data_IF_974786311829
#
_entry.id   IF_974786311829
#
_cell.length_a   1.000
_cell.length_b   1.000
_cell.length_c   1.000
_cell.angle_alpha   90.00
_cell.angle_beta   90.00
_cell.angle_gamma   90.00
#
_symmetry.space_group_name_H-M   'P 1'
#
loop_
_entity.id
_entity.type
_entity.pdbx_description
1 polymer ?
#
# COMPACT_ATOMS: atom_id res chain seq x y z
N UNK A 1 14.69 -17.59 -8.79
CA UNK A 1 14.42 -18.31 -10.27
C UNK A 1 13.49 -19.30 -9.83
N UNK A 2 12.37 -18.85 -9.81
CA UNK A 2 11.07 -19.68 -9.84
C UNK A 2 11.01 -20.80 -11.18
N UNK A 3 11.71 -21.65 -10.82
CA UNK A 3 11.98 -22.68 -11.90
C UNK A 3 11.31 -24.49 -11.40
N UNK A 4 10.41 -24.75 -10.86
CA UNK A 4 9.79 -25.41 -10.25
C UNK A 4 8.33 -25.96 -9.96
N UNK A 5 7.56 -25.02 -11.03
CA UNK A 5 5.67 -24.99 -10.58
C UNK A 5 5.10 -24.05 -11.81
N UNK A 6 5.84 -24.11 -13.53
CA UNK A 6 5.46 -23.77 -14.28
C UNK A 6 5.33 -24.94 -15.61
N UNK A 7 5.48 -25.80 -15.32
CA UNK A 7 5.38 -26.48 -17.03
C UNK A 7 3.97 -27.64 -16.60
N UNK A 8 3.07 -27.97 -16.52
CA UNK A 8 1.59 -27.95 -17.19
C UNK A 8 0.42 -27.32 -17.36
N UNK A 9 0.07 -25.69 -17.02
CA UNK A 9 -1.02 -25.43 -17.41
C UNK A 9 -0.39 -24.18 -18.03
N UNK A 10 -0.81 -23.94 -19.57
CA UNK A 10 -1.51 -22.97 -20.41
C UNK A 10 -1.67 -21.85 -19.43
N UNK A 11 -1.00 -20.86 -20.16
CA UNK A 11 -1.26 -19.14 -19.31
C UNK A 11 -2.80 -18.98 -20.12
N UNK A 12 -3.92 -19.08 -19.35
CA UNK A 12 -5.14 -18.52 -19.66
C UNK A 12 -6.15 -17.38 -19.90
N UNK A 13 -5.19 -16.41 -18.80
CA UNK A 13 -5.03 -14.69 -18.85
C UNK A 13 -4.45 -14.52 -18.14
N UNK A 14 -4.09 -13.15 -18.31
CA UNK A 14 -3.22 -12.42 -17.40
C UNK A 14 -3.65 -10.62 -17.33
N UNK A 15 -3.88 -11.08 -15.99
CA UNK A 15 -4.51 -9.55 -15.33
C UNK A 15 -3.33 -8.27 -15.26
N UNK A 16 -3.32 -7.16 -15.87
CA UNK A 16 -2.26 -6.39 -15.54
C UNK A 16 -2.83 -4.69 -15.89
N UNK A 17 -2.05 -3.75 -15.04
CA UNK A 17 -2.04 -2.31 -15.66
C UNK A 17 -1.99 -2.34 -17.40
N UNK A 18 -2.70 -1.10 -17.88
CA UNK A 18 -2.74 -0.88 -19.43
C UNK A 18 -1.47 -0.13 -19.50
N UNK A 19 -0.15 -0.15 -19.13
CA UNK A 19 1.06 0.02 -19.18
C UNK A 19 1.31 -0.59 -21.07
N UNK A 20 1.86 0.49 -21.70
CA UNK A 20 2.25 -0.13 -22.97
C UNK A 20 3.66 -0.61 -23.42
N UNK A 21 4.27 -0.53 -22.15
CA UNK A 21 6.06 -1.38 -22.30
C UNK A 21 5.86 -2.57 -21.31
N UNK A 22 5.03 -2.59 -20.49
CA UNK A 22 4.66 -4.03 -19.90
C UNK A 22 3.99 -4.92 -21.02
N UNK A 23 2.99 -4.63 -21.42
CA UNK A 23 2.12 -5.32 -22.49
C UNK A 23 2.79 -5.59 -23.67
N UNK A 24 3.61 -4.98 -24.31
CA UNK A 24 4.78 -5.04 -25.52
C UNK A 24 5.62 -5.57 -25.27
N UNK A 25 6.60 -5.85 -23.89
CA UNK A 25 6.83 -6.90 -23.41
C UNK A 25 6.25 -8.11 -23.29
N UNK A 26 5.43 -8.44 -22.87
CA UNK A 26 4.52 -9.65 -22.72
C UNK A 26 4.51 -10.23 -23.96
N UNK A 27 4.11 -9.33 -24.78
CA UNK A 27 3.24 -9.38 -26.25
C UNK A 27 4.72 -10.19 -27.15
N UNK A 28 5.44 -9.37 -26.77
CA UNK A 28 7.14 -10.13 -27.38
C UNK A 28 7.19 -11.20 -26.75
N UNK A 29 7.38 -11.19 -25.62
CA UNK A 29 7.48 -12.58 -25.15
C UNK A 29 6.90 -14.09 -25.45
N UNK A 30 5.61 -13.55 -26.25
CA UNK A 30 4.58 -14.89 -26.46
C UNK A 30 4.63 -15.01 -27.89
N UNK A 31 5.40 -13.60 -28.71
CA UNK A 31 5.86 -13.97 -30.30
C UNK A 31 7.12 -14.91 -30.24
N UNK A 32 7.71 -14.66 -29.61
CA UNK A 32 9.18 -15.75 -29.45
C UNK A 32 8.63 -17.38 -29.27
N UNK A 33 7.57 -17.02 -28.11
CA UNK A 33 7.15 -18.65 -27.94
C UNK A 33 6.44 -18.90 -28.89
N UNK A 34 5.49 -18.56 -29.88
CA UNK A 34 4.68 -18.84 -31.07
C UNK A 34 4.64 -17.53 -31.49
N UNK A 35 5.09 -18.06 -32.67
CA UNK A 35 5.67 -17.27 -33.77
C UNK A 35 4.33 -16.93 -34.73
N UNK A 36 2.96 -17.92 -34.96
CA UNK A 36 2.01 -18.00 -35.82
C UNK A 36 1.14 -16.61 -35.71
N UNK A 37 1.12 -16.12 -34.53
CA UNK A 37 0.71 -14.61 -34.25
C UNK A 37 1.52 -13.52 -33.89
N UNK A 38 0.98 -12.16 -34.33
CA UNK A 38 1.76 -10.98 -33.69
C UNK A 38 1.79 -10.91 -32.13
N UNK A 39 2.40 -10.24 -31.72
CA UNK A 39 2.66 -10.00 -30.49
C UNK A 39 1.48 -9.05 -29.93
N UNK A 40 0.52 -8.12 -30.58
CA UNK A 40 -0.76 -7.66 -30.29
C UNK A 40 -1.86 -8.63 -30.73
N UNK A 41 -1.72 -9.41 -31.72
CA UNK A 41 -2.69 -10.48 -31.63
C UNK A 41 -2.28 -11.08 -30.33
N UNK A 42 -1.40 -11.57 -29.52
CA UNK A 42 -1.51 -12.34 -28.55
C UNK A 42 -2.26 -11.91 -27.29
N UNK A 43 -1.65 -10.50 -27.13
CA UNK A 43 -2.58 -9.93 -26.49
C UNK A 43 -3.91 -9.76 -26.54
N UNK A 44 -4.41 -9.97 -27.29
CA UNK A 44 -6.38 -9.90 -27.74
C UNK A 44 -6.36 -10.86 -27.38
N UNK A 45 -6.14 -12.11 -26.94
CA UNK A 45 -6.37 -13.81 -26.54
C UNK A 45 -6.15 -13.99 -25.19
N UNK A 46 -4.97 -13.23 -24.38
CA UNK A 46 -4.54 -13.60 -23.09
C UNK A 46 -4.90 -12.36 -22.03
N UNK A 47 -4.33 -11.19 -22.55
CA UNK A 47 -4.56 -10.09 -21.66
C UNK A 47 -5.79 -9.38 -21.42
N UNK A 48 -6.07 -9.05 -19.99
CA UNK A 48 -7.27 -8.64 -19.85
C UNK A 48 -6.75 -7.24 -18.72
N UNK A 49 -7.42 -6.07 -19.05
CA UNK A 49 -6.79 -5.12 -18.16
C UNK A 49 -7.54 -4.56 -16.40
N UNK A 50 -6.43 -4.12 -16.42
CA UNK A 50 -7.42 -4.02 -14.40
C UNK A 50 -8.70 -2.84 -14.92
N UNK A 51 -9.58 -2.96 -14.58
CA UNK A 51 -10.99 -1.86 -14.64
C UNK A 51 -10.46 -1.11 -13.34
N UNK A 52 -10.36 -1.27 -12.47
CA UNK A 52 -10.04 -0.09 -11.36
C UNK A 52 -8.64 1.27 -11.73
N UNK A 53 -7.60 0.53 -12.82
CA UNK A 53 -6.21 1.31 -13.26
C UNK A 53 -6.89 2.51 -14.23
N UNK A 54 -8.06 1.35 -15.35
CA UNK A 54 -8.68 2.17 -16.56
C UNK A 54 -9.33 3.15 -15.74
N UNK A 55 -10.45 3.50 -14.70
CA UNK A 55 -11.01 3.84 -14.42
C UNK A 55 -10.46 5.33 -13.36
N UNK A 56 -9.60 4.75 -12.84
CA UNK A 56 -8.40 6.20 -12.56
C UNK A 56 -7.91 6.70 -13.69
N UNK A 57 -7.47 6.23 -14.92
CA UNK A 57 -7.10 6.99 -15.73
C UNK A 57 -8.07 7.95 -16.40
N UNK A 58 -9.36 7.37 -16.73
CA UNK A 58 -10.49 8.43 -16.83
C UNK A 58 -10.82 9.32 -15.96
N UNK A 59 -10.50 8.94 -14.62
CA UNK A 59 -10.73 10.07 -13.82
C UNK A 59 -9.86 11.29 -14.23
N UNK A 60 -8.87 11.13 -14.14
CA UNK A 60 -7.86 12.17 -14.49
C UNK A 60 -7.48 12.81 -15.59
N UNK A 61 -8.38 12.21 -16.84
CA UNK A 61 -8.98 13.01 -17.86
C UNK A 61 -9.33 14.24 -17.66
N UNK A 62 -10.26 14.69 -16.62
CA UNK A 62 -10.78 15.45 -16.63
C UNK A 62 -12.51 15.76 -17.39
N UNK A 63 -12.82 14.85 -18.16
CA UNK A 63 -13.69 15.01 -19.16
C UNK A 63 -14.98 15.35 -18.35
N UNK A 64 -16.09 15.75 -19.49
CA UNK A 64 -17.32 16.10 -18.52
C UNK A 64 -17.76 14.85 -18.30
N UNK A 65 -19.04 15.28 -16.89
CA UNK A 65 -19.54 13.71 -16.80
C UNK A 65 -20.39 12.85 -17.92
N UNK A 66 -20.90 13.35 -18.97
CA UNK A 66 -21.52 12.81 -19.79
C UNK A 66 -20.46 11.79 -20.87
N UNK A 67 -19.53 12.27 -20.83
CA UNK A 67 -18.25 11.69 -21.45
C UNK A 67 -17.24 10.93 -20.87
N UNK A 68 -17.20 11.05 -19.29
CA UNK A 68 -16.73 10.41 -18.49
C UNK A 68 -18.10 8.85 -18.19
N UNK A 69 -19.36 8.89 -18.35
CA UNK A 69 -20.30 7.88 -17.67
C UNK A 69 -20.14 7.39 -19.47
N UNK A 70 -19.85 7.65 -20.70
CA UNK A 70 -20.14 7.09 -22.10
C UNK A 70 -18.99 6.24 -21.81
N UNK A 71 -17.53 7.01 -21.61
CA UNK A 71 -16.33 6.19 -21.74
C UNK A 71 -16.13 4.84 -20.75
N UNK A 72 -16.91 5.42 -19.87
CA UNK A 72 -17.32 3.92 -18.69
C UNK A 72 -17.70 2.60 -19.13
N UNK A 73 -18.75 3.07 -19.77
CA UNK A 73 -19.57 2.20 -20.22
C UNK A 73 -19.16 1.22 -21.30
N UNK A 74 -17.78 1.62 -22.06
CA UNK A 74 -17.29 0.78 -22.53
C UNK A 74 -16.93 -0.98 -22.06
N UNK A 75 -17.32 -0.54 -20.43
CA UNK A 75 -16.57 -1.79 -19.88
C UNK A 75 -17.66 -2.93 -20.03
N UNK A 76 -19.01 -2.52 -20.07
CA UNK A 76 -20.09 -3.54 -20.13
C UNK A 76 -21.07 -3.40 -21.94
N UNK A 77 -20.43 -2.86 -22.76
CA UNK A 77 -21.14 -2.62 -23.98
C UNK A 77 -21.69 -4.27 -24.43
N UNK A 78 -22.51 -4.07 -24.90
CA UNK A 78 -23.08 -5.68 -25.33
C UNK A 78 -22.82 -6.37 -26.21
N UNK A 79 -22.20 -5.47 -26.91
CA UNK A 79 -21.57 -5.94 -28.37
C UNK A 79 -20.48 -4.63 -28.88
N UNK A 80 -19.68 -5.41 -30.13
CA UNK A 80 -18.92 -4.45 -30.77
C UNK A 80 -19.05 -3.29 -31.50
N UNK A 81 -20.28 -3.14 -32.45
CA UNK A 81 -20.50 -2.33 -32.65
C UNK A 81 -21.09 -1.02 -31.85
N UNK A 82 -21.75 -1.34 -30.30
CA UNK A 82 -21.87 -0.63 -29.63
C UNK A 82 -20.46 -0.35 -29.03
N UNK A 83 -19.27 -0.82 -28.48
CA UNK A 83 -18.51 -0.60 -28.25
C UNK A 83 -17.72 0.94 -28.91
N UNK A 84 -17.28 0.65 -30.22
CA UNK A 84 -17.14 1.21 -31.54
C UNK A 84 -18.11 2.53 -31.39
N UNK A 85 -19.04 2.38 -31.85
CA UNK A 85 -20.31 3.65 -31.36
C UNK A 85 -20.49 4.63 -30.58
N UNK A 86 -19.73 3.93 -28.99
CA UNK A 86 -19.34 4.48 -27.84
C UNK A 86 -17.70 5.18 -28.08
N UNK A 87 -16.64 4.61 -28.89
CA UNK A 87 -15.66 5.37 -29.02
C UNK A 87 -15.50 6.33 -30.46
N UNK A 88 -16.61 6.22 -31.19
CA UNK A 88 -16.63 7.44 -32.40
C UNK A 88 -17.44 8.60 -31.58
N UNK A 89 -18.29 8.13 -30.66
CA UNK A 89 -18.92 9.14 -30.24
C UNK A 89 -18.08 10.11 -29.25
N UNK A 90 -16.83 9.66 -28.45
CA UNK A 90 -16.43 9.81 -27.41
C UNK A 90 -15.26 11.06 -28.57
N UNK A 91 -14.65 10.32 -29.99
CA UNK A 91 -13.89 11.28 -30.70
C UNK A 91 -14.67 12.34 -31.49
N UNK A 92 -15.79 11.83 -31.45
CA UNK A 92 -16.51 13.44 -32.25
C UNK A 92 -17.02 14.12 -31.67
N UNK A 93 -16.62 14.38 -29.85
CA UNK A 93 -16.52 15.45 -29.34
C UNK A 93 -15.78 16.05 -29.06
N UNK A 94 -16.44 17.79 -28.77
CA UNK A 94 -15.40 18.97 -28.50
C UNK A 94 -15.06 19.00 -27.02
N UNK A 95 -14.77 17.82 -26.76
CA UNK A 95 -13.45 17.68 -25.61
C UNK A 95 -12.52 17.76 -25.60
N UNK A 96 -11.75 18.48 -24.89
CA UNK A 96 -9.80 18.70 -25.47
C UNK A 96 -9.32 16.93 -24.28
N UNK A 97 -8.91 16.77 -25.63
CA UNK A 97 -7.98 15.03 -25.54
C UNK A 97 -9.04 14.17 -25.42
N UNK A 98 -10.39 14.21 -25.80
CA UNK A 98 -11.21 13.12 -26.12
C UNK A 98 -10.88 12.31 -27.69
N UNK A 99 -10.31 13.02 -28.53
CA UNK A 99 -9.95 12.64 -29.98
C UNK A 99 -8.98 11.71 -29.73
N UNK A 100 -7.77 12.28 -28.99
CA UNK A 100 -6.72 11.11 -28.81
C UNK A 100 -6.65 10.09 -27.73
N UNK A 101 -7.52 10.35 -27.17
CA UNK A 101 -8.23 9.09 -26.01
C UNK A 101 -8.66 7.99 -26.67
N UNK A 102 -9.92 8.45 -27.48
CA UNK A 102 -10.68 7.48 -28.26
C UNK A 102 -9.69 7.02 -29.33
N UNK A 103 -8.70 7.51 -29.90
CA UNK A 103 -7.91 6.77 -30.90
C UNK A 103 -6.52 5.63 -30.08
N UNK A 104 -6.27 6.40 -28.92
CA UNK A 104 -5.58 5.58 -28.13
C UNK A 104 -6.33 4.35 -27.95
N UNK A 105 -7.54 4.51 -27.02
CA UNK A 105 -8.39 2.84 -26.89
C UNK A 105 -8.86 2.29 -27.89
N UNK A 106 -9.09 2.68 -29.04
CA UNK A 106 -9.25 1.98 -30.71
C UNK A 106 -8.34 1.09 -31.09
N UNK A 107 -6.50 1.22 -30.09
CA UNK A 107 -5.91 0.54 -30.50
C UNK A 107 -6.48 -1.48 -30.30
N UNK A 108 -6.39 -2.34 -31.14
CA UNK A 108 -7.05 -3.74 -31.17
C UNK A 108 -6.59 -4.38 -29.49
N UNK A 109 -5.33 -4.46 -28.97
CA UNK A 109 -5.16 -5.19 -27.96
C UNK A 109 -5.51 -4.35 -27.10
N UNK A 110 -5.86 -3.20 -26.90
CA UNK A 110 -6.56 -2.08 -25.87
C UNK A 110 -7.81 -2.31 -25.41
N UNK A 111 -8.16 -2.29 -26.21
CA UNK A 111 -10.03 -2.24 -26.47
C UNK A 111 -10.49 -3.56 -26.11
N UNK A 112 -9.88 -5.04 -26.70
CA UNK A 112 -9.36 -6.36 -26.77
C UNK A 112 -9.47 -6.47 -25.01
N UNK A 113 -8.44 -5.95 -24.16
CA UNK A 113 -8.56 -6.25 -22.73
C UNK A 113 -9.29 -5.41 -22.24
N UNK A 114 -10.15 -4.72 -22.63
CA UNK A 114 -11.27 -4.43 -21.39
C UNK A 114 -12.90 -4.43 -21.70
N UNK A 115 -12.96 -5.03 -22.78
CA UNK A 115 -14.70 -5.35 -22.71
C UNK A 115 -14.19 -6.80 -23.43
N UNK A 116 -14.79 -8.21 -22.96
CA UNK A 116 -15.19 -9.38 -23.29
C UNK A 116 -15.77 -9.59 -24.87
N UNK A 117 -16.61 -8.76 -25.69
CA UNK A 117 -17.13 -8.81 -26.97
C UNK A 117 -15.62 -8.55 -27.75
N UNK A 118 -15.12 -7.57 -27.60
CA UNK A 118 -13.82 -7.30 -28.28
C UNK A 118 -12.25 -8.29 -28.30
N UNK A 119 -12.63 -8.81 -27.12
CA UNK A 119 -11.65 -10.06 -26.71
C UNK A 119 -11.68 -10.92 -27.35
N UNK A 120 -10.19 -11.68 -28.03
CA UNK A 120 -10.49 -13.26 -28.97
C UNK A 120 -10.32 -14.10 -27.56
N UNK A 121 -10.04 -13.63 -25.97
CA UNK A 121 -10.12 -14.82 -25.52
C UNK A 121 -11.02 -15.64 -24.76
N UNK A 122 -11.43 -16.80 -24.63
CA UNK A 122 -12.74 -17.68 -24.21
C UNK A 122 -13.67 -17.19 -23.36
N UNK A 123 -14.35 -16.71 -23.49
CA UNK A 123 -15.63 -16.39 -22.97
C UNK A 123 -15.73 -16.48 -21.45
N UNK A 124 -15.75 -18.19 -21.02
CA UNK A 124 -15.44 -18.48 -19.92
C UNK A 124 -14.04 -18.70 -19.19
N UNK A 125 -13.02 -18.15 -19.77
CA UNK A 125 -12.12 -17.75 -19.12
C UNK A 125 -12.58 -16.02 -18.67
N UNK A 126 -12.44 -15.11 -19.80
CA UNK A 126 -12.74 -13.79 -19.28
C UNK A 126 -13.38 -13.94 -17.95
N UNK A 127 -14.89 -14.82 -17.60
CA UNK A 127 -15.60 -14.52 -16.86
C UNK A 127 -15.32 -14.97 -15.30
N UNK A 128 -14.38 -16.39 -15.47
CA UNK A 128 -13.33 -16.44 -14.23
C UNK A 128 -12.49 -15.74 -13.60
N UNK A 129 -11.87 -15.10 -14.56
CA UNK A 129 -10.74 -14.49 -13.87
C UNK A 129 -11.60 -13.11 -13.14
N UNK A 130 -11.01 -12.07 -12.48
CA UNK A 130 -11.78 -10.86 -12.08
C UNK A 130 -11.15 -10.00 -12.10
N UNK A 131 -12.21 -8.72 -11.89
CA UNK A 131 -11.76 -7.48 -13.29
C UNK A 131 -10.26 -6.73 -12.65
N UNK A 132 -9.87 -6.93 -11.11
CA UNK A 132 -9.26 -5.90 -9.97
C UNK A 132 -7.62 -7.06 -9.83
N UNK A 133 -6.69 -5.91 -9.92
CA UNK A 133 -5.56 -5.88 -9.61
C UNK A 133 -5.06 -5.85 -7.88
N UNK A 134 -6.06 -6.00 -7.47
CA UNK A 134 -5.81 -5.58 -6.00
C UNK A 134 -5.01 -6.71 -5.12
N UNK A 135 -4.65 -7.77 -5.13
CA UNK A 135 -4.04 -8.79 -5.41
C UNK A 135 -2.51 -8.75 -5.70
N UNK A 136 -2.41 -8.33 -6.68
CA UNK A 136 -1.28 -7.88 -7.20
C UNK A 136 -0.50 -6.12 -6.72
N UNK A 137 -1.41 -5.46 -6.66
CA UNK A 137 -1.22 -4.10 -6.53
C UNK A 137 -0.84 -4.83 -4.31
N UNK A 138 -1.67 -5.47 -3.74
CA UNK A 138 -1.06 -5.56 -2.58
C UNK A 138 0.39 -6.44 -2.32
N UNK A 139 0.46 -7.13 -3.08
CA UNK A 139 2.14 -7.64 -3.57
C UNK A 139 3.37 -7.02 -3.73
N UNK A 140 2.26 -5.95 -4.69
CA UNK A 140 3.74 -4.79 -5.33
C UNK A 140 3.72 -3.62 -3.97
N UNK A 141 2.78 -3.17 -3.28
CA UNK A 141 2.69 -2.54 -1.90
C UNK A 141 3.54 -2.85 -0.59
N UNK A 142 3.70 -4.43 -0.94
CA UNK A 142 4.60 -5.51 0.65
C UNK A 142 5.98 -4.95 -0.35
N UNK A 143 5.86 -5.02 -1.42
CA UNK A 143 7.08 -5.03 -1.77
C UNK A 143 7.79 -3.52 -1.80
N UNK A 144 7.23 -2.64 -2.69
CA UNK A 144 7.55 -1.12 -2.47
C UNK A 144 7.77 -0.49 -0.75
N UNK A 145 6.78 -1.26 0.39
CA UNK A 145 7.20 -0.74 1.54
C UNK A 145 8.53 -1.13 2.16
N UNK A 146 9.45 -2.36 1.78
CA UNK A 146 10.21 -2.59 2.02
C UNK A 146 11.59 -2.58 1.57
N UNK A 147 11.30 -1.26 0.84
CA UNK A 147 12.70 -0.96 0.09
C UNK A 147 13.20 -1.30 -1.25
N UNK A 148 13.74 -0.36 -2.18
CA UNK A 148 14.55 -0.11 -3.43
C UNK A 148 15.48 -0.45 -3.02
N UNK A 149 16.21 -2.07 -3.32
CA UNK A 149 17.56 -2.08 -3.23
C UNK A 149 18.20 -3.41 -3.07
N UNK A 150 17.59 -4.18 -3.00
CA UNK A 150 17.73 -6.15 -2.85
C UNK A 150 17.97 -6.41 -3.69
N UNK A 151 19.23 -7.48 -4.21
CA UNK A 151 20.04 -8.11 -5.58
C UNK A 151 18.44 -8.78 -5.62
N UNK A 152 18.08 -8.95 -6.68
CA UNK A 152 16.85 -10.13 -6.96
C UNK A 152 16.80 -11.04 -6.81
N UNK A 153 18.21 -12.20 -6.27
CA UNK A 153 18.10 -13.57 -5.84
C UNK A 153 17.55 -13.17 -4.09
N UNK A 154 18.52 -12.10 -3.66
CA UNK A 154 18.04 -12.04 -1.98
C UNK A 154 16.60 -11.13 -1.92
N UNK A 155 16.38 -11.12 -2.49
CA UNK A 155 14.67 -10.66 -2.64
C UNK A 155 13.54 -11.89 -2.75
N UNK A 156 13.93 -12.51 -3.30
CA UNK A 156 13.09 -13.98 -3.91
C UNK A 156 13.62 -14.86 -2.51
N UNK A 157 14.64 -15.14 -2.10
CA UNK A 157 14.87 -15.70 -1.03
C UNK A 157 14.09 -15.25 0.34
N UNK A 158 14.49 -14.36 0.58
CA UNK A 158 13.71 -13.07 1.89
C UNK A 158 12.28 -13.31 1.80
N UNK A 159 12.00 -13.16 0.65
CA UNK A 159 10.23 -12.94 0.38
C UNK A 159 9.72 -14.65 0.87
N UNK A 160 10.48 -15.62 0.39
CA UNK A 160 9.62 -17.01 0.70
C UNK A 160 9.51 -17.18 2.08
N UNK A 161 10.75 -16.57 2.43
CA UNK A 161 10.89 -17.39 4.07
C UNK A 161 10.10 -16.19 4.96
N UNK A 162 9.39 -15.31 4.38
CA UNK A 162 9.10 -14.28 5.18
C UNK A 162 7.33 -14.32 5.07
N UNK A 163 7.09 -14.48 3.53
CA UNK A 163 5.47 -15.06 3.33
C UNK A 163 4.98 -16.26 3.97
N UNK A 164 6.26 -16.82 4.63
CA UNK A 164 5.93 -18.32 5.21
C UNK A 164 5.50 -18.15 6.80
N UNK A 165 6.58 -17.11 7.42
CA UNK A 165 6.36 -16.84 8.39
C UNK A 165 4.96 -16.01 8.71
N UNK A 166 4.54 -15.00 7.71
CA UNK A 166 3.10 -14.24 7.59
C UNK A 166 2.23 -15.17 7.70
N UNK A 167 1.96 -16.20 7.04
CA UNK A 167 1.27 -17.38 6.80
C UNK A 167 1.08 -18.24 8.35
N UNK A 168 2.34 -18.53 8.41
CA UNK A 168 2.22 -19.19 9.80
C UNK A 168 1.80 -18.93 11.38
N UNK A 169 1.74 -16.92 10.68
CA UNK A 169 1.47 -16.06 12.44
C UNK A 169 -0.26 -16.35 12.09
N UNK A 170 -0.24 -16.37 11.13
CA UNK A 170 -1.84 -16.08 10.51
C UNK A 170 -2.63 -17.22 10.94
N UNK A 171 -2.33 -18.62 10.45
CA UNK A 171 -3.00 -19.97 10.86
C UNK A 171 -2.28 -20.24 12.38
N UNK A 172 -1.89 -19.67 12.98
CA UNK A 172 -1.85 -20.55 14.63
C UNK A 172 -2.18 -18.90 15.17
N UNK A 173 -2.38 -17.79 15.09
CA UNK A 173 -3.13 -16.54 15.76
C UNK A 173 -4.59 -16.04 15.47
N UNK A 174 -4.60 -16.70 14.08
CA UNK A 174 -6.36 -16.25 13.50
C UNK A 174 -6.67 -14.48 12.91
N UNK A 175 -5.15 -13.63 13.58
CA UNK A 175 -4.80 -12.74 13.26
C UNK A 175 -4.16 -11.87 11.98
N UNK A 176 -4.62 -11.83 11.12
CA UNK A 176 -3.39 -11.38 9.53
C UNK A 176 -2.52 -10.43 10.16
N UNK A 177 -1.06 -10.65 10.01
CA UNK A 177 -0.33 -10.38 10.48
C UNK A 177 -0.32 -8.78 9.58
N UNK A 178 -0.21 -7.74 9.95
CA UNK A 178 -0.65 -6.36 9.80
C UNK A 178 0.47 -5.08 10.03
N UNK A 179 1.73 -5.13 9.40
CA UNK A 179 2.70 -4.42 10.18
C UNK A 179 2.55 -3.08 10.18
N UNK A 180 1.46 -2.63 10.07
CA UNK A 180 0.79 -0.89 10.83
C UNK A 180 0.18 -1.40 12.06
N UNK A 181 0.69 -1.06 12.90
CA UNK A 181 0.00 -0.64 14.69
C UNK A 181 -1.36 -0.09 14.19
N UNK A 182 -2.55 -1.31 14.50
CA UNK A 182 -3.88 -0.93 14.70
C UNK A 182 -4.39 -0.29 15.88
N UNK A 183 -3.82 -0.61 16.99
CA UNK A 183 -3.59 0.14 18.51
C UNK A 183 -4.77 1.22 18.41
N UNK A 184 -5.87 0.75 19.56
CA UNK A 184 -6.45 2.34 19.43
C UNK A 184 -5.74 3.46 19.43
N UNK A 185 -4.93 3.70 20.49
CA UNK A 185 -3.86 4.57 20.63
C UNK A 185 -3.68 5.09 19.39
N UNK A 186 -2.73 4.32 18.03
CA UNK A 186 -2.37 4.57 16.95
C UNK A 186 -3.23 4.92 16.22
N UNK A 187 -4.74 4.57 15.98
CA UNK A 187 -5.66 4.80 15.29
C UNK A 187 -6.15 6.47 15.82
N UNK A 188 -6.24 6.85 17.08
CA UNK A 188 -6.33 7.90 17.67
C UNK A 188 -5.12 9.09 17.12
N UNK A 189 -4.25 8.70 17.43
CA UNK A 189 -2.76 9.21 16.67
C UNK A 189 -3.08 9.76 15.35
N UNK A 190 -3.47 9.06 14.50
CA UNK A 190 -3.50 9.03 12.85
C UNK A 190 -5.12 9.89 12.73
N UNK A 191 -6.03 9.97 13.88
CA UNK A 191 -6.97 10.89 13.35
C UNK A 191 -7.01 12.34 14.33
N UNK A 192 -5.95 12.62 14.90
CA UNK A 192 -5.61 13.91 15.34
C UNK A 192 -4.78 14.35 14.49
N UNK A 193 -3.70 13.78 13.94
CA UNK A 193 -2.84 14.03 12.84
C UNK A 193 -3.48 14.82 11.60
N UNK A 194 -4.56 14.20 11.17
CA UNK A 194 -5.45 13.94 9.86
C UNK A 194 -6.34 15.87 10.30
N UNK A 195 -6.84 15.89 11.19
CA UNK A 195 -7.27 17.05 12.00
C UNK A 195 -6.37 18.32 12.28
N UNK A 196 -5.42 17.55 12.67
CA UNK A 196 -4.18 19.09 12.51
C UNK A 196 -3.83 19.35 11.00
N UNK A 197 -3.94 18.62 10.31
CA UNK A 197 -3.69 18.81 8.48
C UNK A 197 -4.89 19.40 8.24
N UNK A 198 -5.51 19.19 8.18
CA UNK A 198 -7.27 19.85 7.89
C UNK A 198 -7.15 21.32 8.39
N UNK A 199 -6.77 21.66 9.74
CA UNK A 199 -6.58 22.88 10.57
C UNK A 199 -5.65 23.99 9.56
N UNK A 200 -4.68 23.53 9.57
CA UNK A 200 -3.54 24.06 8.66
C UNK A 200 -3.62 24.57 7.43
N UNK A 201 -4.20 23.65 6.23
CA UNK A 201 -4.78 23.77 5.42
C UNK A 201 -5.53 25.04 5.02
N UNK A 202 -6.85 25.18 6.44
CA UNK A 202 -7.65 26.23 6.23
C UNK A 202 -7.44 27.68 6.42
N UNK A 203 -5.91 27.41 7.02
CA UNK A 203 -5.02 29.04 7.70
C UNK A 203 -4.26 29.54 6.51
N UNK A 204 -4.05 28.43 5.68
CA UNK A 204 -3.02 28.92 4.42
C UNK A 204 -4.39 29.66 2.99
N UNK A 205 -5.80 29.03 3.69
CA UNK A 205 -6.28 29.89 2.59
C UNK A 205 -6.79 31.13 3.40
N UNK A 206 -7.21 31.58 4.77
CA UNK A 206 -7.42 32.91 4.99
C UNK A 206 -5.99 33.72 4.48
N UNK A 207 -5.33 34.00 4.88
CA UNK A 207 -4.00 34.22 4.66
C UNK A 207 -3.56 34.84 3.12
N UNK A 208 -3.79 34.29 2.15
CA UNK A 208 -4.42 35.00 1.05
C UNK A 208 -5.11 35.74 0.27
N UNK A 209 -6.14 36.25 1.27
CA UNK A 209 -7.38 37.50 0.85
C UNK A 209 -6.97 38.51 1.05
N UNK A 210 -5.94 38.78 1.95
CA UNK A 210 -5.68 40.26 2.54
C UNK A 210 -4.76 41.28 1.67
N UNK A 211 -3.91 40.77 0.58
CA UNK A 211 -3.69 41.59 -0.48
C UNK A 211 -4.05 41.91 -1.88
N UNK A 212 -4.78 43.05 -1.42
CA UNK A 212 -5.10 43.84 -2.81
C UNK A 212 -6.02 44.87 -2.57
N UNK A 213 -5.85 46.00 -1.81
CA UNK A 213 -6.04 47.18 -2.19
C UNK A 213 -4.90 48.16 -1.47
N UNK A 214 -5.36 49.07 -2.34
CA UNK A 214 -4.16 50.86 -1.94
C UNK A 214 -2.47 50.66 -2.37
N UNK A 215 -1.79 50.79 -3.54
CA UNK A 215 -0.66 51.54 -3.39
C UNK A 215 -0.96 53.22 -2.74
N UNK A 216 0.08 53.39 -1.90
CA UNK A 216 0.38 55.25 -2.33
C UNK A 216 1.12 55.40 -1.02
N UNK A 217 2.83 55.68 -1.28
CA UNK A 217 3.10 56.93 -0.30
C UNK A 217 3.81 55.75 1.11
N UNK A 218 5.22 56.56 1.44
CA UNK A 218 6.17 56.54 0.97
C UNK A 218 6.83 56.39 2.61
N UNK A 219 8.68 56.16 2.48
CA UNK A 219 10.00 56.38 3.52
C UNK A 219 9.45 56.19 4.98
N UNK A 220 10.34 55.54 5.12
CA UNK A 220 11.10 55.78 6.17
C UNK A 220 11.49 54.42 7.10
N UNK A 221 12.92 53.77 6.28
CA UNK A 221 13.37 53.38 6.78
C UNK A 221 14.72 53.56 7.11
N UNK A 222 15.45 54.34 7.65
CA UNK A 222 16.37 54.72 7.72
C UNK A 222 17.02 54.47 9.59
N UNK A 223 17.69 53.69 9.52
CA UNK A 223 19.23 53.78 10.53
C UNK A 223 18.45 53.18 11.54
N UNK A 224 19.71 51.80 11.71
CA UNK A 224 20.54 51.55 12.96
C UNK A 224 19.91 51.25 14.27
N UNK A 225 20.34 50.00 14.63
CA UNK A 225 21.74 49.54 15.16
C UNK A 225 22.27 50.06 16.48
N UNK A 226 21.59 49.48 17.28
CA UNK A 226 22.53 49.93 19.11
C UNK A 226 22.11 48.70 19.45
N UNK A 227 22.52 47.39 19.33
CA UNK A 227 24.17 46.93 20.30
C UNK A 227 23.89 46.80 21.49
N UNK A 228 22.88 45.77 22.58
CA UNK A 228 24.09 45.31 23.57
C UNK A 228 23.99 43.81 23.70
N UNK A 229 25.26 43.58 23.85
CA UNK A 229 25.23 42.12 24.36
C UNK A 229 25.68 41.77 25.77
N UNK A 230 25.16 40.54 26.01
CA UNK A 230 25.85 39.36 27.23
C UNK A 230 24.55 39.41 28.40
N UNK A 231 24.80 38.25 28.43
CA UNK A 231 25.27 37.41 29.66
C UNK A 231 24.56 35.53 29.87
N UNK A 232 25.37 35.02 30.55
CA UNK A 232 25.34 33.80 30.12
C UNK A 232 24.57 33.43 31.61
N UNK A 233 24.51 31.61 31.64
CA UNK A 233 24.30 30.68 32.72
C UNK A 233 22.80 30.67 33.48
N UNK A 234 22.88 29.21 33.31
CA UNK A 234 22.49 28.08 33.91
C UNK A 234 21.71 28.00 35.33
N UNK A 235 21.05 26.97 35.50
CA UNK A 235 20.31 26.22 36.44
C UNK A 235 19.02 26.31 36.80
N UNK A 236 18.11 24.96 36.41
CA UNK A 236 17.26 24.56 37.27
C UNK A 236 16.14 25.24 37.72
N UNK A 237 15.09 24.43 38.07
CA UNK A 237 13.77 24.17 39.29
C UNK A 237 12.85 25.95 39.56
N UNK A 238 11.68 25.53 38.89
CA UNK A 238 10.40 25.69 40.19
C UNK A 238 9.42 25.13 39.59
N UNK A 239 8.93 24.38 40.12
CA UNK A 239 7.71 24.02 40.27
C UNK A 239 6.77 24.98 40.81
N UNK A 240 5.52 25.54 40.31
CA UNK A 240 4.43 25.61 41.14
C UNK A 240 3.26 25.92 40.67
N UNK A 241 2.38 24.80 40.60
CA UNK A 241 0.50 25.08 40.78
C UNK A 241 -0.16 26.26 40.28
N UNK A 242 -1.13 25.61 39.82
CA UNK A 242 -2.14 26.18 39.56
C UNK A 242 -3.21 25.50 39.85
N UNK A 243 -3.73 25.11 41.03
CA UNK A 243 -5.02 25.19 41.60
C UNK A 243 -6.48 25.25 40.87
N UNK A 244 -6.84 23.71 41.05
CA UNK A 244 -7.98 23.70 40.75
C UNK A 244 -9.37 23.26 41.58
N UNK A 245 -10.29 24.39 41.58
CA UNK A 245 -11.38 24.43 42.47
C UNK A 245 -12.72 23.55 41.73
N UNK A 246 -12.87 22.35 43.09
CA UNK A 246 -13.92 21.70 42.45
C UNK A 246 -15.34 22.39 42.87
N UNK A 247 -16.03 21.76 42.23
CA UNK A 247 -17.58 21.47 42.61
C UNK A 247 -18.28 20.18 42.01
N UNK A 248 -18.97 19.54 42.53
CA UNK A 248 -19.61 18.47 41.79
C UNK A 248 -19.71 16.58 42.53
N UNK A 249 -19.74 16.81 43.73
CA UNK A 249 -20.02 15.48 44.33
C UNK A 249 -20.52 14.24 43.62
N UNK A 250 -19.53 13.27 44.26
CA UNK A 250 -19.77 12.10 45.25
C UNK A 250 -20.71 11.00 44.32
N UNK A 251 -19.94 9.67 43.69
CA UNK A 251 -20.27 8.60 43.71
C UNK A 251 -19.55 7.36 43.02
N UNK A 252 -18.17 7.77 43.41
CA UNK A 252 -17.47 7.17 42.54
C UNK A 252 -15.89 6.16 43.20
N UNK A 253 -16.10 6.67 44.57
CA UNK A 253 -14.79 6.16 45.38
C UNK A 253 -15.07 4.92 45.96
N UNK A 254 -15.50 3.73 45.61
CA UNK A 254 -15.29 2.56 45.59
C UNK A 254 -15.26 1.29 44.67
N UNK A 255 -15.46 2.02 43.40
CA UNK A 255 -15.10 1.31 42.12
C UNK A 255 -14.30 1.85 41.29
N UNK A 256 -13.26 2.58 41.52
CA UNK A 256 -12.35 3.15 41.21
C UNK A 256 -11.21 1.95 41.95
N UNK A 257 -11.22 2.08 43.14
CA UNK A 257 -10.18 0.74 43.91
C UNK A 257 -9.80 -0.19 43.32
N UNK A 258 -11.00 -0.87 43.26
CA UNK A 258 -10.95 -2.50 42.61
C UNK A 258 -10.57 -2.52 41.39
N UNK A 259 -10.68 -1.57 40.16
CA UNK A 259 -10.32 -1.81 39.36
C UNK A 259 -8.97 -1.48 39.25
N UNK A 260 -8.09 -0.74 39.98
CA UNK A 260 -7.08 -0.85 40.11
C UNK A 260 -6.20 -1.67 40.93
N UNK A 261 -6.84 -2.34 41.66
CA UNK A 261 -6.25 -3.81 41.98
C UNK A 261 -6.41 -5.27 40.96
N UNK A 262 -7.33 -4.80 40.06
CA UNK A 262 -7.57 -5.76 39.22
C UNK A 262 -6.53 -5.90 37.90
N UNK A 263 -6.73 -4.47 37.88
CA UNK A 263 -5.21 -4.34 36.48
C UNK A 263 -4.06 -4.66 36.73
N UNK A 264 -3.41 -4.46 38.25
CA UNK A 264 -2.29 -5.01 38.95
C UNK A 264 -1.59 -5.96 38.82
N UNK A 265 -2.83 -6.96 39.17
CA UNK A 265 -2.99 -8.37 39.44
C UNK A 265 -2.75 -8.59 37.89
N UNK A 266 -3.71 -8.18 36.89
CA UNK A 266 -3.66 -8.46 35.46
C UNK A 266 -1.48 -8.44 34.89
N UNK A 267 -1.51 -7.14 35.24
CA UNK A 267 0.09 -6.64 35.01
C UNK A 267 0.74 -7.76 35.76
N UNK A 268 1.01 -8.14 36.54
CA UNK A 268 1.90 -9.17 37.20
C UNK A 268 1.90 -10.55 37.22
N UNK A 269 0.72 -11.01 36.41
CA UNK A 269 0.32 -12.65 35.91
C UNK A 269 1.05 -12.47 34.75
N UNK A 270 0.55 -11.58 33.87
CA UNK A 270 1.32 -11.02 32.24
C UNK A 270 3.16 -11.14 32.76
N UNK A 271 3.68 -10.53 33.59
CA UNK A 271 4.88 -10.72 34.07
C UNK A 271 5.67 -11.71 34.45
N UNK A 272 5.22 -12.66 35.13
CA UNK A 272 5.05 -14.25 35.51
C UNK A 272 5.06 -14.53 34.21
N UNK A 273 4.80 -15.25 33.31
CA UNK A 273 4.02 -15.23 32.53
C UNK A 273 5.25 -15.74 31.24
N UNK A 274 5.47 -13.85 31.40
CA UNK A 274 7.39 -13.48 30.23
C UNK A 274 8.33 -13.83 30.81
N UNK A 275 8.63 -14.32 32.48
CA UNK A 275 9.63 -14.71 32.78
C UNK A 275 9.39 -16.71 33.07
N UNK A 276 7.94 -16.94 32.86
CA UNK A 276 8.54 -18.61 32.66
C UNK A 276 8.96 -18.71 31.01
N UNK A 277 8.33 -17.76 30.07
CA UNK A 277 8.47 -18.17 28.55
C UNK A 277 9.96 -17.70 28.69
N UNK A 278 11.03 -16.60 29.20
CA UNK A 278 12.07 -16.71 29.33
C UNK A 278 13.59 -18.15 29.55
N UNK A 279 12.52 -18.34 31.21
CA UNK A 279 13.21 -19.88 31.08
C UNK A 279 13.00 -21.05 30.51
N UNK A 280 12.10 -21.00 29.79
CA UNK A 280 11.53 -22.13 28.57
C UNK A 280 13.05 -21.74 27.40
N UNK A 281 12.69 -21.05 27.32
CA UNK A 281 13.54 -20.73 26.20
C UNK A 281 15.52 -20.51 26.46
N UNK A 282 15.46 -20.65 27.69
CA UNK A 282 16.65 -20.88 28.60
C UNK A 282 16.92 -22.22 28.51
N UNK A 283 16.08 -23.24 28.85
CA UNK A 283 16.24 -24.41 28.86
C UNK A 283 16.45 -25.20 27.49
N UNK A 284 15.59 -24.49 26.83
CA UNK A 284 16.09 -25.28 25.28
C UNK A 284 17.31 -24.55 24.17
N UNK A 285 17.66 -23.58 24.61
CA UNK A 285 18.98 -23.37 24.31
C UNK A 285 19.85 -24.10 24.82
N UNK A 286 19.98 -24.52 26.44
CA UNK A 286 20.74 -25.38 26.48
C UNK A 286 20.94 -26.62 26.03
N UNK A 287 19.57 -26.79 26.03
CA UNK A 287 19.67 -28.55 25.21
C UNK A 287 20.04 -28.44 24.06
N UNK A 288 19.90 -27.73 23.16
CA UNK A 288 20.49 -27.71 22.24
C UNK A 288 22.26 -27.52 21.16
N UNK A 289 22.33 -26.70 22.68
CA UNK A 289 23.98 -26.75 23.53
C UNK A 289 24.39 -28.36 23.81
N UNK A 290 23.69 -28.55 24.38
CA UNK A 290 24.17 -30.20 24.80
C UNK A 290 24.30 -31.26 23.55
N UNK A 291 23.10 -30.82 22.88
CA UNK A 291 23.49 -32.06 21.65
C UNK A 291 24.29 -31.22 20.65
N UNK A 292 24.99 -29.98 20.27
CA UNK A 292 25.46 -29.42 19.42
C UNK A 292 26.83 -30.34 20.09
N UNK A 293 27.27 -30.44 21.17
CA UNK A 293 28.67 -30.29 22.44
C UNK A 293 28.80 -32.14 21.77
N UNK A 294 28.02 -33.28 21.97
CA UNK A 294 27.39 -34.41 21.96
C UNK A 294 27.78 -34.98 20.66
N UNK A 295 27.47 -33.84 19.27
CA UNK A 295 27.22 -34.40 17.88
C UNK A 295 29.11 -33.79 17.56
N UNK A 296 29.27 -32.97 17.97
CA UNK A 296 30.91 -32.47 18.08
C UNK A 296 31.81 -33.64 18.52
N UNK A 297 31.54 -33.89 19.46
CA UNK A 297 32.08 -35.26 20.37
C UNK A 297 32.42 -36.91 19.50
N UNK A 298 31.05 -36.62 19.32
CA UNK A 298 30.57 -38.10 18.04
C UNK A 298 31.59 -37.71 16.89
N UNK A 299 31.74 -36.70 16.44
CA UNK A 299 32.48 -36.36 14.74
C UNK A 299 33.63 -36.55 15.29
N UNK A 300 34.34 -36.55 16.51
CA UNK A 300 35.49 -36.56 17.02
C UNK A 300 35.94 -37.80 16.96
N UNK A 301 34.84 -39.02 17.75
CA UNK A 301 35.14 -40.16 17.94
C UNK A 301 35.46 -41.23 16.78
N UNK A 302 34.41 -40.82 15.42
CA UNK A 302 34.29 -40.85 14.20
C UNK A 302 35.39 -40.94 13.17
N UNK A 303 36.37 -40.29 13.89
CA UNK A 303 37.26 -40.02 13.13
C UNK A 303 37.17 -39.12 11.57
N UNK A 304 36.45 -38.10 11.91
CA UNK A 304 35.58 -37.37 10.68
C UNK A 304 36.44 -35.93 11.59
N UNK A 305 38.03 -35.71 11.25
CA UNK A 305 38.33 -34.34 11.46
C UNK A 305 38.42 -33.59 10.43
N UNK A 306 37.91 -32.16 10.28
CA UNK A 306 38.18 -31.26 9.50
C UNK A 306 39.45 -31.19 9.91
#
# INVERSE_FOLDING_TARGET
>A
MCHQLMITKSWECILGDLDYGQAKGLGLALYELDSSKDWETHLMHIFKSCVVHFQRNLFNKHFSQETYNLAKSILNAPSQESVESILNAIESSDESGAKDWAKYYKTPWIISSLNINMSKMERQIWRKYGNNTNAAEAAHALINREGKQLKLLSAILWHDEKLLKIKSTQDNSGVPYTRCDKSEVKRQQIASNRKAAKYNKKNETKNSCKRKTSSINSNEKRLRLAETVSNTTNLEDINNEIRVENLGRSSTSSINKENEVMLNIELEERKLALLERQAKLRKEVAEAEAIELQNRQLKISMGLTL
#
